data_IF_174007100195
#
_entry.id   IF_174007100195
#
_cell.length_a   1.000
_cell.length_b   1.000
_cell.length_c   1.000
_cell.angle_alpha   90.00
_cell.angle_beta   90.00
_cell.angle_gamma   90.00
#
_symmetry.space_group_name_H-M   'P 1'
#
loop_
_entity.id
_entity.type
_entity.pdbx_description
1 polymer ?
#
# COMPACT_ATOMS: atom_id res chain seq x y z
N UNK A 1 30.09 -10.05 23.52
CA UNK A 1 29.20 -11.66 23.33
C UNK A 1 28.32 -11.45 24.36
N UNK A 2 27.24 -11.23 23.88
CA UNK A 2 25.66 -11.49 24.59
C UNK A 2 26.16 -12.70 25.66
N UNK A 3 24.86 -12.45 26.36
CA UNK A 3 25.17 -13.72 27.08
C UNK A 3 24.61 -14.85 26.72
N UNK A 4 23.90 -16.33 26.67
CA UNK A 4 22.95 -17.09 26.63
C UNK A 4 21.34 -16.68 27.10
N UNK A 5 21.74 -16.17 27.96
CA UNK A 5 20.11 -15.73 28.68
C UNK A 5 19.73 -14.31 28.00
N UNK A 6 20.46 -12.98 27.44
CA UNK A 6 20.53 -12.52 26.96
C UNK A 6 19.45 -12.25 25.50
N UNK A 7 20.36 -13.72 24.98
CA UNK A 7 20.27 -14.62 23.47
C UNK A 7 19.07 -15.08 23.60
N UNK A 8 18.19 -15.72 24.87
CA UNK A 8 17.00 -15.93 24.80
C UNK A 8 16.24 -14.83 25.03
N UNK A 9 16.06 -14.10 25.56
CA UNK A 9 15.39 -13.02 26.18
C UNK A 9 15.57 -12.63 24.60
N UNK A 10 16.25 -11.81 23.71
CA UNK A 10 15.91 -11.41 22.36
C UNK A 10 15.75 -12.44 21.41
N UNK A 11 15.60 -13.97 21.54
CA UNK A 11 14.82 -14.53 20.74
C UNK A 11 13.29 -14.69 21.05
N UNK A 12 13.15 -14.35 22.46
CA UNK A 12 11.66 -14.54 23.04
C UNK A 12 11.19 -13.18 22.01
N UNK A 13 11.79 -12.38 22.50
CA UNK A 13 11.49 -11.07 22.32
C UNK A 13 11.20 -10.95 20.76
N UNK A 14 12.31 -11.46 19.45
CA UNK A 14 11.84 -11.24 18.05
C UNK A 14 10.85 -12.31 17.77
N UNK A 15 10.67 -12.95 18.90
CA UNK A 15 9.56 -14.44 18.22
C UNK A 15 8.20 -13.84 18.66
N UNK A 16 8.35 -13.06 19.48
CA UNK A 16 6.91 -12.32 19.76
C UNK A 16 6.46 -11.45 18.83
N UNK A 17 7.66 -10.99 18.16
CA UNK A 17 7.25 -9.93 16.86
C UNK A 17 7.05 -10.69 15.03
N UNK A 18 7.44 -12.21 15.53
CA UNK A 18 7.00 -12.32 14.64
C UNK A 18 6.02 -13.55 14.31
N UNK A 19 4.87 -12.44 13.68
CA UNK A 19 3.49 -13.64 13.52
C UNK A 19 3.11 -13.65 12.53
N UNK A 20 2.28 -15.00 12.14
CA UNK A 20 2.04 -15.37 11.03
C UNK A 20 1.35 -14.40 9.85
N UNK A 21 0.31 -13.31 10.33
CA UNK A 21 -0.20 -12.05 9.46
C UNK A 21 0.78 -11.04 8.95
N UNK A 22 1.77 -10.57 9.85
CA UNK A 22 2.52 -9.91 9.56
C UNK A 22 3.60 -10.60 8.27
N UNK A 23 3.56 -11.86 8.26
CA UNK A 23 4.37 -12.08 7.29
C UNK A 23 3.88 -12.43 6.23
N UNK A 24 2.35 -12.90 6.28
CA UNK A 24 1.29 -12.68 4.95
C UNK A 24 0.84 -11.49 4.59
N UNK A 25 0.98 -10.49 5.70
CA UNK A 25 0.86 -8.80 5.11
C UNK A 25 2.26 -8.79 3.75
N UNK A 26 3.13 -9.12 4.34
CA UNK A 26 4.48 -9.28 3.58
C UNK A 26 4.39 -10.17 2.29
N UNK A 27 4.10 -10.89 2.03
CA UNK A 27 3.64 -12.02 1.05
C UNK A 27 2.60 -11.16 0.21
N UNK A 28 1.79 -10.51 0.63
CA UNK A 28 0.51 -9.95 -0.28
C UNK A 28 0.70 -9.02 -1.29
N UNK A 29 1.59 -8.01 -0.15
CA UNK A 29 2.39 -6.66 -0.03
C UNK A 29 3.34 -7.04 -1.33
N UNK A 30 4.05 -7.69 -1.94
CA UNK A 30 4.96 -7.96 -2.27
C UNK A 30 4.47 -8.38 -4.03
N UNK A 31 3.00 -9.31 -3.41
CA UNK A 31 2.63 -9.72 -4.68
C UNK A 31 1.93 -8.72 -5.01
N UNK A 32 0.90 -7.52 -4.40
CA UNK A 32 0.57 -6.63 -5.23
C UNK A 32 1.57 -5.45 -5.99
N UNK A 33 2.70 -5.39 -5.40
CA UNK A 33 3.72 -4.78 -6.58
C UNK A 33 3.57 -5.60 -7.94
N UNK A 34 3.76 -7.01 -8.30
CA UNK A 34 3.73 -7.70 -9.46
C UNK A 34 2.70 -7.96 -10.07
N UNK A 35 1.22 -7.57 -9.56
CA UNK A 35 0.03 -7.93 -10.31
C UNK A 35 -0.18 -7.20 -11.32
N UNK A 36 -0.30 -7.74 -12.42
CA UNK A 36 -0.58 -7.19 -14.00
C UNK A 36 -1.27 -6.23 -13.76
N UNK A 37 -2.95 -6.71 -13.36
CA UNK A 37 -4.28 -5.85 -13.37
C UNK A 37 -4.45 -5.15 -12.99
N UNK A 38 -5.05 -4.25 -12.53
CA UNK A 38 -5.39 -3.45 -11.23
C UNK A 38 -6.84 -3.55 -10.20
N UNK A 39 -7.45 -4.55 -10.82
CA UNK A 39 -8.58 -5.34 -9.91
C UNK A 39 -7.67 -5.96 -9.16
N UNK A 40 -6.72 -6.86 -9.69
CA UNK A 40 -5.32 -7.74 -8.67
C UNK A 40 -4.77 -7.30 -7.81
N UNK A 41 -4.58 -5.41 -7.85
CA UNK A 41 -3.35 -4.89 -7.59
C UNK A 41 -4.41 -4.72 -6.03
N UNK A 42 -5.64 -4.53 -5.91
CA UNK A 42 -6.77 -3.91 -5.22
C UNK A 42 -7.11 -4.98 -4.65
N UNK A 43 -7.75 -6.05 -4.88
CA UNK A 43 -7.90 -6.86 -3.93
C UNK A 43 -6.85 -7.55 -2.99
N UNK A 44 -5.33 -7.99 -3.92
CA UNK A 44 -4.26 -8.47 -2.79
C UNK A 44 -3.38 -7.42 -2.44
N UNK A 45 -3.91 -5.56 -2.15
CA UNK A 45 -3.64 -4.64 -1.34
C UNK A 45 -4.83 -5.22 0.09
N UNK A 46 -5.93 -5.22 -0.42
CA UNK A 46 -7.10 -5.38 0.87
C UNK A 46 -6.53 -7.00 1.59
N UNK A 47 -6.18 -7.64 0.92
CA UNK A 47 -5.58 -8.83 1.59
C UNK A 47 -4.41 -8.66 2.67
N UNK A 48 -3.43 -7.45 2.03
CA UNK A 48 -1.93 -7.17 3.14
C UNK A 48 -2.91 -6.25 3.82
N UNK A 49 -3.85 -5.37 3.47
CA UNK A 49 -4.27 -4.70 4.44
C UNK A 49 -5.19 -5.63 5.78
N UNK A 50 -5.82 -6.65 5.16
CA UNK A 50 -6.71 -7.38 6.05
C UNK A 50 -5.27 -7.81 7.36
N UNK A 51 -4.09 -8.55 6.51
CA UNK A 51 -3.22 -9.36 7.56
C UNK A 51 -2.17 -8.74 8.38
N UNK A 52 -2.12 -7.17 7.78
CA UNK A 52 -1.78 -6.07 8.37
C UNK A 52 -2.40 -5.23 9.68
N UNK A 53 -3.99 -5.28 9.53
CA UNK A 53 -4.86 -4.94 10.43
C UNK A 53 -4.60 -5.92 11.81
N UNK A 54 -4.58 -7.10 11.54
CA UNK A 54 -4.71 -8.47 12.32
C UNK A 54 -3.38 -8.25 13.06
N UNK A 55 -2.33 -7.95 12.30
CA UNK A 55 -0.54 -7.67 13.05
C UNK A 55 -0.82 -6.52 14.00
N UNK A 56 -1.32 -5.25 13.28
CA UNK A 56 -1.11 -4.37 14.71
C UNK A 56 -2.30 -4.18 15.54
N UNK A 57 -3.31 -5.23 15.36
CA UNK A 57 -4.20 -5.15 16.92
C UNK A 57 -2.96 -6.12 17.75
N UNK A 58 -3.09 -7.23 17.07
CA UNK A 58 -1.82 -7.91 18.37
C UNK A 58 -0.96 -7.09 18.88
N UNK A 59 -0.23 -6.41 18.08
CA UNK A 59 0.62 -5.37 18.60
C UNK A 59 0.04 -3.90 19.69
N UNK A 60 -1.32 -4.07 19.32
CA UNK A 60 -2.22 -2.71 20.28
C UNK A 60 -2.18 -1.59 20.02
N UNK A 61 -1.93 -1.77 18.19
CA UNK A 61 -2.00 -0.32 17.82
C UNK A 61 -3.41 0.09 17.02
N UNK A 62 -4.23 0.66 18.28
CA UNK A 62 -5.35 1.06 17.73
C UNK A 62 -5.41 1.45 16.17
N UNK A 63 -4.87 2.73 16.20
CA UNK A 63 -4.72 3.54 14.88
C UNK A 63 -3.95 2.47 13.61
N UNK A 64 -2.96 2.07 13.69
CA UNK A 64 -2.85 1.30 12.57
C UNK A 64 -3.54 0.20 12.09
N UNK A 65 -4.49 -0.22 13.08
CA UNK A 65 -5.65 -1.48 12.63
C UNK A 65 -6.68 -0.74 12.06
N UNK A 66 -6.97 0.65 12.33
CA UNK A 66 -8.07 1.28 11.95
C UNK A 66 -7.91 1.85 10.27
N UNK A 67 -6.34 2.42 10.13
CA UNK A 67 -5.89 2.76 8.96
C UNK A 67 -5.86 1.92 7.87
N UNK A 68 -5.39 0.51 8.53
CA UNK A 68 -5.51 -0.62 7.51
C UNK A 68 -7.28 -1.13 7.03
N UNK A 69 -7.89 -1.05 8.24
CA UNK A 69 -9.38 -1.43 7.91
C UNK A 69 -10.26 -0.43 6.70
N UNK A 70 -9.71 0.60 6.93
CA UNK A 70 -10.19 1.65 5.68
C UNK A 70 -9.53 1.56 4.60
N UNK A 71 -8.20 1.42 4.86
CA UNK A 71 -7.79 0.86 2.93
C UNK A 71 -8.09 -0.66 2.36
N UNK A 72 -8.53 -1.36 3.61
CA UNK A 72 -9.25 -2.45 2.92
C UNK A 72 -10.59 -2.31 2.00
N UNK A 73 -11.24 -1.57 2.89
CA UNK A 73 -12.56 -1.23 2.65
C UNK A 73 -12.40 0.11 1.42
N UNK A 74 -11.88 0.81 0.78
CA UNK A 74 -11.64 1.15 -0.11
C UNK A 74 -10.78 0.67 -1.55
N UNK A 75 -9.71 -0.54 -0.82
CA UNK A 75 -9.35 -0.96 -1.94
C UNK A 75 -10.21 -1.97 -2.88
N UNK A 76 -11.23 -2.87 -1.74
CA UNK A 76 -12.59 -3.21 -2.09
C UNK A 76 -13.59 -2.93 -3.25
N UNK A 77 -14.41 -1.18 -1.98
CA UNK A 77 -15.21 -0.30 -3.23
C UNK A 77 -14.20 -0.17 -4.64
N UNK A 78 -13.23 0.45 -4.21
CA UNK A 78 -12.17 0.58 -5.89
C UNK A 78 -12.28 0.12 -7.10
N UNK A 79 -11.79 -2.07 -6.07
CA UNK A 79 -11.96 -3.13 -7.16
C UNK A 79 -13.27 -3.18 -7.81
N UNK A 80 -14.30 -2.83 -7.49
CA UNK A 80 -15.65 -3.19 -7.64
C UNK A 80 -16.18 -2.33 -8.42
N UNK A 81 -16.15 -0.74 -8.30
CA UNK A 81 -16.50 0.23 -8.75
C UNK A 81 -16.23 1.44 -10.02
N UNK A 82 -14.74 1.30 -9.36
CA UNK A 82 -13.98 2.12 -10.55
C UNK A 82 -13.43 1.14 -11.77
N UNK A 83 -14.08 2.12 -12.93
CA UNK A 83 -13.85 1.45 -14.82
C UNK A 83 -13.38 2.58 -15.09
N UNK A 84 -12.67 1.79 -16.55
CA UNK A 84 -12.40 3.01 -17.47
C UNK A 84 -13.18 3.75 -18.05
N UNK A 85 -14.71 3.50 -17.84
CA UNK A 85 -15.84 3.95 -17.97
C UNK A 85 -16.15 5.09 -16.97
N UNK A 86 -15.67 4.77 -15.86
CA UNK A 86 -16.00 6.20 -14.79
C UNK A 86 -16.07 5.31 -13.81
N UNK A 87 -16.75 5.92 -12.41
CA UNK A 87 -17.04 5.34 -10.94
C UNK A 87 -18.33 6.22 -10.72
N UNK A 88 -19.21 5.60 -9.94
CA UNK A 88 -20.51 6.63 -9.47
C UNK A 88 -20.17 7.51 -8.70
N UNK A 89 -20.55 8.77 -8.50
CA UNK A 89 -20.21 9.99 -7.96
C UNK A 89 -20.68 9.90 -6.06
N UNK A 90 -21.77 8.85 -5.73
CA UNK A 90 -21.60 8.29 -4.22
C UNK A 90 -19.79 7.84 -3.35
N UNK A 91 -19.36 7.17 -4.86
CA UNK A 91 -17.80 6.85 -4.12
C UNK A 91 -16.90 8.05 -4.22
N UNK A 92 -17.10 9.00 -4.29
CA UNK A 92 -16.12 10.09 -4.16
C UNK A 92 -16.48 10.46 -2.56
N UNK A 93 -18.03 10.86 -2.67
CA UNK A 93 -18.32 11.07 -1.07
C UNK A 93 -17.89 9.74 -0.40
N UNK A 94 -17.82 8.73 -0.83
CA UNK A 94 -17.63 7.33 0.75
C UNK A 94 -16.03 7.95 0.18
N UNK A 95 -14.98 8.04 -0.34
CA UNK A 95 -13.46 8.28 -0.20
C UNK A 95 -13.40 9.69 0.39
N UNK A 96 -14.07 10.53 0.12
CA UNK A 96 -13.94 11.59 1.10
C UNK A 96 -14.15 11.54 2.42
N UNK A 97 -15.32 10.91 2.93
CA UNK A 97 -15.55 10.68 4.10
C UNK A 97 -14.42 9.58 4.82
N UNK A 98 -13.98 8.86 4.09
CA UNK A 98 -12.78 7.82 4.77
C UNK A 98 -11.48 8.31 5.12
N UNK A 99 -11.39 9.36 3.75
CA UNK A 99 -9.90 10.11 4.35
C UNK A 99 -10.07 11.43 5.20
N UNK A 100 -11.58 12.05 5.88
CA UNK A 100 -11.81 12.55 6.75
C UNK A 100 -11.57 12.16 8.05
N UNK A 101 -11.97 10.40 7.86
CA UNK A 101 -12.12 9.61 9.36
C UNK A 101 -10.03 9.06 9.61
N UNK A 102 -9.23 9.42 8.00
CA UNK A 102 -8.23 8.94 8.54
C UNK A 102 -7.38 10.02 9.21
N UNK A 103 -7.63 11.41 8.74
CA UNK A 103 -7.53 12.17 9.24
C UNK A 103 -7.34 12.64 10.51
N UNK A 104 -9.19 12.49 10.91
CA UNK A 104 -8.82 12.85 12.62
C UNK A 104 -8.29 11.43 13.42
N UNK A 105 -8.01 10.92 12.49
CA UNK A 105 -7.56 9.26 13.88
C UNK A 105 -6.09 10.10 13.72
N UNK A 106 -5.64 10.78 12.43
CA UNK A 106 -4.36 10.77 12.05
C UNK A 106 -4.00 12.39 13.27
N UNK A 107 -4.48 13.35 13.49
CA UNK A 107 -4.51 14.41 14.20
C UNK A 107 -5.11 13.72 15.98
N UNK A 108 -5.97 12.43 16.14
CA UNK A 108 -6.07 12.20 17.33
C UNK A 108 -5.25 11.40 18.26
N UNK A 109 -4.08 11.11 17.11
CA UNK A 109 -2.53 10.07 17.61
C UNK A 109 -1.49 11.06 17.16
N UNK A 110 -2.09 11.93 17.02
CA UNK A 110 -0.52 13.19 16.46
C UNK A 110 0.82 12.60 17.46
N UNK A 111 1.97 12.62 16.20
CA UNK A 111 2.85 12.01 16.66
C UNK A 111 4.48 13.16 15.66
N UNK A 112 3.90 14.27 15.56
CA UNK A 112 4.82 14.91 15.24
C UNK A 112 5.14 14.20 13.90
N UNK A 113 6.13 14.42 12.92
CA UNK A 113 6.97 14.18 11.53
C UNK A 113 6.21 13.03 11.31
N UNK A 114 6.11 11.82 11.94
CA UNK A 114 5.53 10.68 11.43
C UNK A 114 4.04 10.66 11.02
N UNK A 115 3.49 11.75 11.14
CA UNK A 115 2.26 11.69 11.37
C UNK A 115 2.00 12.82 10.05
N UNK A 116 2.55 13.70 9.57
CA UNK A 116 2.24 13.84 8.50
C UNK A 116 2.49 13.53 7.47
N UNK A 117 3.84 12.38 7.65
CA UNK A 117 4.23 11.13 6.61
C UNK A 117 3.30 10.13 6.59
N UNK A 118 2.60 9.85 7.52
CA UNK A 118 1.23 9.23 7.47
C UNK A 118 -0.29 9.49 6.31
N UNK A 119 -0.39 10.98 6.82
CA UNK A 119 -1.43 11.70 6.12
C UNK A 119 -1.20 11.64 4.58
N UNK A 120 0.01 12.08 4.27
CA UNK A 120 0.33 12.04 2.98
C UNK A 120 0.13 10.73 2.32
N UNK A 121 0.74 9.72 2.57
CA UNK A 121 0.63 8.50 2.62
C UNK A 121 -0.70 8.08 2.57
N UNK A 122 -1.80 8.40 3.22
CA UNK A 122 -3.11 8.06 2.86
C UNK A 122 -3.45 8.98 2.13
N UNK A 123 -3.48 10.22 1.67
CA UNK A 123 -3.88 10.84 0.53
C UNK A 123 -3.90 10.39 -1.27
N UNK A 124 -2.34 9.75 -0.67
CA UNK A 124 -1.72 9.50 -2.27
C UNK A 124 -2.52 8.46 -2.55
N UNK A 125 -2.08 7.38 -1.33
CA UNK A 125 -2.64 6.14 -1.56
C UNK A 125 -4.34 5.81 -2.07
N UNK A 126 -5.06 6.84 -1.38
CA UNK A 126 -6.26 6.84 -1.56
C UNK A 126 -6.74 7.66 -3.24
N UNK A 127 -5.92 8.67 -3.77
CA UNK A 127 -5.56 9.10 -4.78
C UNK A 127 -5.68 7.73 -5.73
N UNK A 128 -4.37 7.02 -5.60
CA UNK A 128 -4.18 6.03 -5.97
C UNK A 128 -5.44 5.09 -6.59
N UNK A 129 -6.10 4.54 -5.35
CA UNK A 129 -7.06 3.63 -5.56
C UNK A 129 -7.98 3.94 -6.69
N UNK A 130 -8.32 5.54 -6.64
CA UNK A 130 -9.35 5.77 -7.51
C UNK A 130 -9.21 6.03 -9.15
N UNK A 131 -7.88 5.58 -9.58
CA UNK A 131 -6.86 5.83 -10.65
C UNK A 131 -7.65 4.66 -11.14
N UNK A 132 -8.13 4.87 -12.53
CA UNK A 132 -8.75 3.67 -13.49
C UNK A 132 -7.96 3.07 -14.41
N UNK A 133 -6.64 3.82 -14.69
CA UNK A 133 -5.38 3.95 -15.60
C UNK A 133 -4.07 2.68 -14.47
N UNK A 134 -4.22 1.67 -14.83
CA UNK A 134 -3.08 1.00 -13.88
C UNK A 134 -1.86 1.33 -13.76
N UNK A 135 -1.62 1.74 -14.71
CA UNK A 135 0.09 2.76 -14.60
C UNK A 135 0.24 3.85 -13.76
N UNK A 136 -0.84 4.54 -13.41
CA UNK A 136 -0.89 5.83 -13.02
C UNK A 136 -1.29 5.34 -11.76
N UNK A 137 -1.92 4.44 -11.20
CA UNK A 137 -2.11 3.96 -9.67
C UNK A 137 -1.16 3.17 -9.31
N UNK A 138 -0.07 2.28 -10.11
CA UNK A 138 1.22 2.25 -9.95
C UNK A 138 2.30 3.28 -9.21
N UNK A 139 1.91 4.70 -9.92
CA UNK A 139 3.09 5.50 -10.11
C UNK A 139 2.63 6.21 -8.54
N UNK A 140 1.42 6.22 -8.18
CA UNK A 140 0.62 6.99 -7.26
C UNK A 140 1.25 6.23 -5.60
N UNK A 141 0.59 5.05 -6.00
CA UNK A 141 1.27 3.95 -4.79
C UNK A 141 2.69 3.58 -4.41
N UNK A 142 3.90 4.36 -5.88
CA UNK A 142 5.08 4.28 -4.91
C UNK A 142 5.41 5.67 -4.38
N UNK A 143 4.90 6.42 -4.82
CA UNK A 143 4.53 8.08 -4.25
C UNK A 143 4.62 7.94 -2.48
N UNK A 144 3.28 6.69 -2.46
CA UNK A 144 2.57 6.62 -1.06
C UNK A 144 3.43 5.50 -0.32
N UNK A 145 4.27 4.36 -0.76
CA UNK A 145 5.07 3.59 -0.21
C UNK A 145 6.39 4.58 0.17
N UNK A 146 6.94 5.24 -0.71
CA UNK A 146 7.66 6.02 0.19
C UNK A 146 7.39 6.99 1.18
N UNK A 147 6.60 7.18 0.90
CA UNK A 147 5.34 8.38 2.34
C UNK A 147 5.58 7.34 3.57
N UNK A 148 4.66 6.02 3.41
CA UNK A 148 5.36 4.80 4.30
C UNK A 148 6.29 4.47 5.02
N UNK A 149 7.15 4.23 3.66
CA UNK A 149 8.61 3.69 4.63
C UNK A 149 8.78 5.19 5.47
N UNK A 150 9.02 6.23 5.18
CA UNK A 150 9.62 7.52 5.86
C UNK A 150 8.75 7.67 6.86
N UNK A 151 7.29 7.30 7.25
CA UNK A 151 6.79 6.97 8.72
C UNK A 151 7.25 5.92 9.59
N UNK A 152 7.12 4.94 9.22
CA UNK A 152 7.33 3.11 9.35
C UNK A 152 9.19 3.40 9.87
N UNK A 153 9.93 3.76 9.23
CA UNK A 153 11.30 4.43 9.42
C UNK A 153 11.10 4.92 11.05
N UNK A 154 10.83 6.28 10.93
CA UNK A 154 10.70 7.34 11.96
C UNK A 154 10.09 6.61 13.83
N UNK A 155 8.66 5.69 13.05
CA UNK A 155 7.73 4.78 14.00
C UNK A 155 8.87 3.24 14.43
N UNK A 156 9.87 3.18 13.86
CA UNK A 156 10.62 2.04 14.20
C UNK A 156 9.78 0.70 13.49
N UNK A 157 8.92 0.68 12.20
CA UNK A 157 8.10 -0.65 12.26
C UNK A 157 8.52 -1.73 11.44
N UNK A 158 9.17 -2.52 11.85
CA UNK A 158 10.07 -3.59 11.03
C UNK A 158 9.24 -4.29 9.69
N UNK A 159 8.07 -4.57 9.94
CA UNK A 159 6.83 -5.11 9.32
C UNK A 159 6.59 -4.02 8.22
N UNK A 160 6.44 -2.83 8.33
CA UNK A 160 5.68 -1.97 7.36
C UNK A 160 7.00 -1.52 6.48
N UNK A 161 8.01 -1.09 7.15
CA UNK A 161 9.25 -0.25 6.43
C UNK A 161 9.56 -1.65 5.17
N UNK A 162 9.35 -2.82 5.76
CA UNK A 162 9.66 -4.05 5.37
C UNK A 162 8.54 -4.31 3.64
N UNK A 163 7.48 -4.42 4.46
CA UNK A 163 6.38 -4.00 3.31
C UNK A 163 6.07 -3.24 1.74
N UNK A 164 6.73 -1.72 2.86
CA UNK A 164 6.97 -0.79 1.80
C UNK A 164 7.92 -1.03 0.55
N UNK A 165 8.77 -1.04 1.28
CA UNK A 165 10.47 -1.70 0.56
C UNK A 165 9.67 -2.81 -0.67
N UNK A 166 9.26 -4.35 -0.16
CA UNK A 166 8.81 -5.01 -1.35
C UNK A 166 7.69 -4.46 -2.19
N UNK A 167 6.77 -3.84 -1.77
CA UNK A 167 6.03 -2.63 -2.49
C UNK A 167 6.26 -2.05 -3.67
N UNK A 168 7.75 -1.17 -3.58
CA UNK A 168 8.07 -0.39 -4.01
C UNK A 168 8.99 -1.16 -5.14
N UNK A 169 9.29 -1.80 -4.63
CA UNK A 169 10.21 -2.71 -5.50
C UNK A 169 9.16 -3.69 -7.13
N UNK A 170 8.18 -4.08 -6.35
CA UNK A 170 7.07 -4.36 -6.81
C UNK A 170 6.55 -3.49 -7.87
N UNK A 171 6.09 -2.82 -7.39
CA UNK A 171 5.48 -1.67 -8.33
C UNK A 171 6.20 -0.94 -9.07
N UNK A 172 7.52 -0.55 -9.26
CA UNK A 172 8.73 0.17 -9.81
C UNK A 172 9.00 -1.19 -10.97
N UNK A 173 9.32 -2.41 -10.45
CA UNK A 173 9.50 -3.73 -11.61
C UNK A 173 8.24 -3.68 -12.83
N UNK A 174 6.84 -3.75 -11.93
CA UNK A 174 5.90 -3.74 -12.83
C UNK A 174 5.71 -3.05 -14.19
N UNK A 175 5.78 -1.34 -13.62
CA UNK A 175 5.60 -0.29 -14.28
C UNK A 175 6.54 -0.08 -15.13
N UNK A 176 7.51 -0.49 -14.94
CA UNK A 176 8.79 -0.33 -16.10
C UNK A 176 8.92 -1.47 -17.05
N UNK A 177 8.85 -3.01 -16.73
CA UNK A 177 8.12 -3.92 -17.39
C UNK A 177 7.51 -3.70 -18.49
N UNK A 178 6.05 -2.58 -18.28
CA UNK A 178 4.78 -2.43 -19.57
C UNK A 178 5.36 -1.24 -19.95
N UNK A 179 6.25 -0.42 -19.23
CA UNK A 179 6.82 0.61 -20.58
C UNK A 179 7.44 0.16 -21.36
N UNK A 180 8.49 -0.48 -21.00
CA UNK A 180 8.99 -1.31 -22.34
C UNK A 180 8.64 -1.95 -23.14
N UNK A 181 7.54 -3.22 -22.84
CA UNK A 181 7.09 -3.36 -23.68
C UNK A 181 6.00 -2.74 -25.12
N UNK A 182 5.30 -1.52 -24.60
CA UNK A 182 4.85 -0.10 -25.13
C UNK A 182 5.46 0.16 -26.54
N UNK A 183 6.82 0.62 -25.51
CA UNK A 183 8.22 1.32 -27.02
C UNK A 183 8.37 0.73 -28.09
N UNK A 184 8.18 -0.58 -28.33
CA UNK A 184 8.34 -1.57 -29.54
C UNK A 184 7.29 -1.51 -30.85
N UNK A 185 5.94 -1.50 -29.89
CA UNK A 185 4.73 -1.36 -30.49
C UNK A 185 4.39 -0.28 -31.17
N UNK A 186 4.95 0.98 -30.83
CA UNK A 186 5.09 2.16 -31.87
C UNK A 186 5.87 1.80 -32.84
N UNK A 187 6.62 0.91 -32.74
CA UNK A 187 8.03 1.40 -34.01
C UNK A 187 7.18 0.15 -35.15
N UNK A 188 6.28 -0.67 -34.71
CA UNK A 188 5.98 -1.18 -35.12
C UNK A 188 4.73 -1.21 -36.38
N UNK A 189 4.20 0.24 -36.28
CA UNK A 189 3.23 0.58 -36.78
C UNK A 189 3.46 1.72 -38.03
N UNK A 190 3.38 0.97 -39.17
CA UNK A 190 3.93 1.50 -40.51
C UNK A 190 3.50 2.69 -40.85
N UNK A 191 4.35 3.68 -41.54
CA UNK A 191 3.99 4.82 -41.60
C UNK A 191 2.18 5.16 -42.12
N UNK A 192 1.66 6.21 -42.22
CA UNK A 192 0.22 6.27 -42.59
C UNK A 192 0.62 6.70 -43.74
N UNK A 193 -0.09 6.12 -45.38
CA UNK A 193 0.94 6.23 -46.44
C UNK A 193 -0.13 7.68 -46.91
N UNK A 194 0.77 8.55 -47.44
CA UNK A 194 0.77 9.81 -47.86
C UNK A 194 -0.13 10.21 -48.91
N UNK A 195 -1.46 10.00 -49.32
CA UNK A 195 -1.99 10.12 -50.35
C UNK A 195 -1.66 11.85 -50.82
#
# INVERSE_FOLDING_TARGET
MLSPEAWLAFARAAAGHLDLFGLLGLAFGFATGLMPQRRLILLSSAACGLCFSVHFFRLGSSTGTAMNLIAVAQSLLAARFVTVRGRPAWLDAVFAGTFVLAAILTLATWNGLPSVFAGLAALVATTARLQAAPQTMRLLLIGAALSWASHNILMGSVYGLTCDCLGLLGFTTSYLRTRAAIRPALGTLDPVPSH
#
